data_IF_279642245924
#
_entry.id   IF_279642245924
#
_cell.length_a   1.000
_cell.length_b   1.000
_cell.length_c   1.000
_cell.angle_alpha   90.00
_cell.angle_beta   90.00
_cell.angle_gamma   90.00
#
_symmetry.space_group_name_H-M   'P 1'
#
loop_
_entity.id
_entity.type
_entity.pdbx_description
1 polymer ?
#
# COMPACT_ATOMS: atom_id res chain seq x y z
N UNK A 1 2.67 6.88 -10.04
CA UNK A 1 1.94 7.31 -10.98
C UNK A 1 1.68 8.99 -10.93
N UNK A 2 0.64 8.71 -9.85
CA UNK A 2 -0.39 10.12 -9.31
C UNK A 2 1.14 11.35 -8.42
N UNK A 3 2.11 10.99 -8.21
CA UNK A 3 2.85 11.71 -7.50
C UNK A 3 4.23 12.33 -8.62
N UNK A 4 3.84 12.27 -10.13
CA UNK A 4 4.80 12.50 -11.11
C UNK A 4 4.90 14.50 -11.00
N UNK A 5 5.95 15.24 -10.65
CA UNK A 5 6.26 16.27 -10.83
C UNK A 5 6.93 16.76 -9.55
N UNK A 6 7.03 15.42 -8.64
CA UNK A 6 7.79 16.10 -7.41
C UNK A 6 9.08 15.25 -7.99
N UNK A 7 10.45 16.67 -7.14
CA UNK A 7 11.12 16.13 -7.37
C UNK A 7 11.92 14.65 -6.89
N UNK A 8 12.67 14.01 -7.19
CA UNK A 8 13.18 12.37 -6.95
C UNK A 8 11.89 11.50 -7.47
N UNK A 9 10.82 11.64 -7.81
CA UNK A 9 9.47 10.44 -8.37
C UNK A 9 9.83 9.92 -9.45
N UNK A 10 10.07 8.61 -9.37
CA UNK A 10 10.74 7.58 -10.55
C UNK A 10 9.28 6.63 -10.27
N UNK A 11 8.29 7.01 -11.53
CA UNK A 11 6.98 6.16 -11.80
C UNK A 11 7.26 5.11 -13.04
N UNK A 12 6.85 4.00 -12.81
CA UNK A 12 6.67 2.85 -14.21
C UNK A 12 5.28 3.39 -14.58
N UNK A 13 5.18 3.40 -16.06
CA UNK A 13 3.41 3.09 -16.75
C UNK A 13 3.04 1.99 -15.78
N UNK A 14 1.19 2.12 -15.83
CA UNK A 14 0.98 0.96 -15.23
C UNK A 14 0.83 -0.49 -16.15
N UNK A 15 1.00 -0.23 -17.45
CA UNK A 15 1.16 -1.63 -18.31
C UNK A 15 2.42 -1.97 -18.08
N UNK A 16 3.69 -1.14 -17.27
CA UNK A 16 4.61 -2.13 -17.39
C UNK A 16 4.84 -2.64 -15.93
N UNK A 17 4.39 -2.02 -15.15
CA UNK A 17 4.31 -2.70 -13.89
C UNK A 17 3.37 -4.22 -13.46
N UNK A 18 2.34 -4.16 -14.55
CA UNK A 18 1.69 -4.95 -15.05
C UNK A 18 2.10 -6.30 -15.99
N UNK A 19 2.99 -5.85 -16.53
CA UNK A 19 3.64 -7.12 -17.62
C UNK A 19 5.05 -7.48 -16.43
N UNK A 20 5.67 -6.51 -15.34
CA UNK A 20 6.42 -7.09 -14.75
C UNK A 20 5.99 -8.23 -13.60
N UNK A 21 5.00 -7.68 -13.23
CA UNK A 21 4.29 -8.83 -12.31
C UNK A 21 4.03 -9.84 -13.08
N UNK A 22 3.27 -10.01 -13.80
CA UNK A 22 3.21 -11.27 -15.07
C UNK A 22 4.13 -12.32 -15.19
N UNK A 23 5.40 -11.30 -15.65
CA UNK A 23 6.81 -11.69 -16.27
C UNK A 23 7.14 -12.84 -14.53
N UNK A 24 7.39 -11.91 -13.73
CA UNK A 24 8.26 -12.57 -12.93
C UNK A 24 7.50 -13.50 -11.87
N UNK A 25 5.75 -13.27 -12.30
CA UNK A 25 4.93 -14.74 -11.46
C UNK A 25 5.00 -15.81 -12.30
N UNK A 26 4.97 -15.62 -13.66
CA UNK A 26 5.25 -16.55 -14.20
C UNK A 26 6.40 -17.76 -14.17
N UNK A 27 7.61 -16.69 -14.03
CA UNK A 27 8.96 -17.42 -13.80
C UNK A 27 8.97 -18.32 -12.37
N UNK A 28 8.15 -17.78 -11.70
CA UNK A 28 8.34 -17.96 -9.65
C UNK A 28 7.23 -18.91 -10.01
N UNK A 29 6.08 -19.27 -10.77
CA UNK A 29 5.21 -20.96 -11.17
C UNK A 29 6.35 -21.65 -11.73
N UNK A 30 7.00 -21.18 -12.84
CA UNK A 30 7.68 -22.06 -13.47
C UNK A 30 8.99 -23.12 -12.25
N UNK A 31 9.01 -22.26 -11.41
CA UNK A 31 10.09 -22.25 -10.71
C UNK A 31 9.31 -23.32 -9.28
N UNK A 32 8.42 -23.75 -9.35
CA UNK A 32 7.55 -24.29 -8.62
C UNK A 32 6.47 -23.76 -7.55
N UNK A 33 7.16 -22.29 -7.10
CA UNK A 33 6.23 -21.75 -6.35
C UNK A 33 4.43 -21.71 -6.37
N UNK A 34 3.58 -22.25 -5.00
CA UNK A 34 2.33 -21.91 -4.99
C UNK A 34 2.03 -21.11 -4.69
N UNK A 35 2.80 -19.97 -3.92
CA UNK A 35 1.76 -18.59 -3.31
C UNK A 35 3.07 -17.74 -3.49
N UNK A 36 2.19 -16.65 -3.96
CA UNK A 36 2.82 -15.30 -4.32
C UNK A 36 2.08 -13.91 -4.11
N UNK A 37 3.08 -13.64 -2.77
CA UNK A 37 2.27 -12.44 -2.19
C UNK A 37 2.90 -11.00 -2.96
N UNK A 38 2.43 -10.11 -2.88
CA UNK A 38 2.56 -8.94 -3.70
C UNK A 38 2.15 -7.84 -2.16
N UNK A 39 3.30 -7.79 -1.48
CA UNK A 39 3.33 -6.73 -0.65
C UNK A 39 3.62 -5.35 -0.82
N UNK A 40 1.88 -4.84 -0.75
CA UNK A 40 2.10 -3.04 -1.72
C UNK A 40 2.20 -2.41 -0.33
N UNK A 41 3.29 -1.41 -0.84
CA UNK A 41 3.60 0.10 0.50
C UNK A 41 2.76 0.81 0.12
N UNK A 42 2.41 1.26 -1.13
CA UNK A 42 1.61 2.38 -1.86
C UNK A 42 0.03 2.43 -2.31
N UNK A 43 -0.57 2.89 -1.56
CA UNK A 43 -2.05 3.24 -2.44
C UNK A 43 -2.10 3.54 -3.64
N UNK A 44 -1.49 3.98 -4.28
CA UNK A 44 -2.08 4.25 -5.79
C UNK A 44 -1.68 2.68 -6.47
N UNK A 45 -0.89 1.80 -5.97
CA UNK A 45 -1.04 0.58 -6.74
C UNK A 45 -1.69 -0.40 -6.46
N UNK A 46 -3.00 -0.23 -5.66
CA UNK A 46 -3.72 -1.33 -5.04
C UNK A 46 -4.58 -1.77 -6.15
N UNK A 47 -5.37 -0.74 -7.38
CA UNK A 47 -6.64 -1.50 -7.74
C UNK A 47 -5.26 -1.91 -9.22
N UNK A 48 -4.72 -1.46 -9.24
CA UNK A 48 -3.08 -2.22 -10.45
C UNK A 48 -2.82 -3.73 -10.44
N UNK A 49 -2.45 -3.70 -8.81
CA UNK A 49 -1.73 -4.96 -8.70
C UNK A 49 -2.96 -6.53 -7.97
N UNK A 50 -4.09 -5.73 -7.79
CA UNK A 50 -5.24 -6.44 -7.63
C UNK A 50 -5.48 -6.71 -9.40
N UNK A 51 -5.78 -5.95 -10.34
CA UNK A 51 -5.75 -6.90 -11.56
C UNK A 51 -4.86 -7.66 -12.41
N UNK A 52 -3.47 -7.19 -11.54
CA UNK A 52 -2.11 -8.39 -12.09
C UNK A 52 -2.18 -9.12 -11.56
N UNK A 53 -2.59 -9.63 -10.24
CA UNK A 53 -2.91 -10.71 -9.45
C UNK A 53 -4.26 -11.62 -9.95
N UNK A 54 -4.71 -11.58 -10.30
CA UNK A 54 -6.01 -12.21 -11.05
C UNK A 54 -5.73 -12.51 -12.56
N UNK A 55 -5.11 -11.78 -13.47
CA UNK A 55 -4.17 -11.93 -14.78
C UNK A 55 -3.43 -13.29 -14.30
N UNK A 56 -2.50 -13.17 -13.56
CA UNK A 56 -1.71 -14.12 -13.28
C UNK A 56 -1.90 -15.34 -12.86
N UNK A 57 -3.27 -15.40 -12.01
CA UNK A 57 -4.01 -16.48 -11.26
C UNK A 57 -4.58 -16.93 -12.24
N UNK A 58 -5.09 -16.55 -13.46
CA UNK A 58 -5.87 -16.55 -14.73
C UNK A 58 -4.99 -17.62 -15.71
N UNK A 59 -3.73 -17.38 -15.75
CA UNK A 59 -2.53 -17.92 -16.80
C UNK A 59 -1.96 -19.00 -15.74
N UNK A 60 -1.96 -18.51 -14.52
CA UNK A 60 -1.10 -20.07 -14.12
C UNK A 60 -2.19 -20.31 -12.66
N UNK A 61 -2.93 -21.14 -12.78
CA UNK A 61 -4.15 -21.62 -11.63
C UNK A 61 -3.68 -22.52 -10.70
N UNK A 62 -2.29 -23.16 -10.78
CA UNK A 62 -1.66 -23.45 -9.56
C UNK A 62 -0.94 -22.34 -8.68
N UNK A 63 -0.96 -21.11 -8.68
CA UNK A 63 -0.50 -20.29 -7.86
C UNK A 63 -1.12 -19.75 -7.44
N UNK A 64 -1.37 -19.79 -6.28
CA UNK A 64 -2.24 -18.68 -5.42
C UNK A 64 -1.63 -17.21 -5.20
N UNK A 65 -2.22 -15.87 -6.33
CA UNK A 65 -1.50 -14.62 -5.95
C UNK A 65 -2.18 -13.68 -4.62
N UNK A 66 -1.72 -13.14 -3.95
CA UNK A 66 -1.93 -12.14 -3.03
C UNK A 66 -1.51 -10.92 -2.90
N UNK A 67 -2.77 -10.13 -2.90
CA UNK A 67 -2.22 -8.99 -3.24
C UNK A 67 -2.55 -8.27 -1.94
N UNK A 68 -1.26 -7.67 -1.52
CA UNK A 68 -1.50 -7.47 0.06
C UNK A 68 -0.98 -5.75 0.14
N UNK A 69 -2.29 -4.86 0.77
CA UNK A 69 -1.63 -3.58 1.00
C UNK A 69 -1.27 -3.78 2.54
N UNK A 70 -0.14 -3.18 2.85
CA UNK A 70 0.29 -2.59 4.10
C UNK A 70 -0.09 -2.80 5.39
N UNK A 71 -0.94 -1.19 5.09
CA UNK A 71 -1.80 -0.77 6.13
C UNK A 71 -3.00 -1.64 6.01
N UNK A 72 -3.33 -2.22 5.42
CA UNK A 72 -4.92 -2.82 5.15
C UNK A 72 -5.10 -4.44 5.68
N UNK A 73 -4.94 -4.52 7.33
CA UNK A 73 -5.13 -5.72 7.98
C UNK A 73 -4.59 -6.14 8.88
N UNK A 74 -3.37 -5.75 8.93
CA UNK A 74 -2.73 -6.01 10.67
C UNK A 74 -4.01 -5.21 11.42
N UNK A 75 -4.42 -6.18 13.06
CA UNK A 75 -5.15 -5.60 13.53
C UNK A 75 -4.32 -4.03 14.70
N UNK A 76 -5.04 -3.38 14.91
CA UNK A 76 -4.55 -2.34 15.95
C UNK A 76 -3.69 -0.78 15.35
N UNK A 77 -3.76 -1.17 13.62
CA UNK A 77 -2.83 -0.40 13.31
C UNK A 77 -3.99 1.13 13.24
N UNK A 78 -5.20 1.25 12.80
CA UNK A 78 -6.17 2.41 12.61
C UNK A 78 -6.53 3.12 14.17
N UNK A 79 -6.08 2.08 15.27
CA UNK A 79 -5.96 2.70 16.44
C UNK A 79 -5.24 3.69 16.75
N UNK A 80 -4.16 3.63 16.47
CA UNK A 80 -2.22 4.18 16.83
C UNK A 80 -2.58 5.42 15.91
N UNK A 81 -3.60 5.86 14.63
CA UNK A 81 -3.63 6.72 14.43
C UNK A 81 -4.69 7.75 14.51
N UNK A 82 -4.74 9.04 14.92
CA UNK A 82 -5.80 9.59 15.58
C UNK A 82 -7.07 10.06 13.91
N UNK A 83 -7.98 10.03 14.60
CA UNK A 83 -8.88 10.33 13.47
C UNK A 83 -8.97 11.02 12.00
N UNK A 84 -8.65 12.12 12.56
CA UNK A 84 -8.44 13.31 10.91
C UNK A 84 -7.52 12.21 10.01
N UNK A 85 -6.32 11.99 10.46
CA UNK A 85 -5.28 11.41 9.95
C UNK A 85 -5.55 10.23 9.14
N UNK A 86 -6.46 8.81 9.89
CA UNK A 86 -7.06 8.07 9.47
C UNK A 86 -7.78 8.24 7.91
N UNK A 87 -8.22 9.81 8.20
CA UNK A 87 -9.07 9.83 6.94
C UNK A 87 -8.47 10.97 5.43
N UNK A 88 -7.63 11.24 6.37
CA UNK A 88 -6.97 12.69 5.53
C UNK A 88 -5.61 12.40 5.13
N UNK A 89 -5.29 11.19 5.50
CA UNK A 89 -3.75 10.68 5.66
C UNK A 89 -3.37 9.81 4.34
N UNK A 90 -3.41 10.26 3.52
CA UNK A 90 -2.98 9.26 2.36
C UNK A 90 -1.28 9.58 1.75
N UNK A 91 -0.55 10.62 1.82
CA UNK A 91 0.65 10.52 1.86
C UNK A 91 1.30 11.33 2.49
N UNK A 92 2.32 10.70 2.96
CA UNK A 92 3.77 11.10 3.66
C UNK A 92 3.13 12.36 5.08
N UNK A 93 1.78 11.76 5.63
CA UNK A 93 1.09 12.27 6.76
C UNK A 93 1.78 11.38 7.91
N UNK A 94 1.16 11.42 9.32
CA UNK A 94 1.80 11.32 10.34
C UNK A 94 2.46 9.59 10.31
N UNK A 95 1.28 8.91 9.73
CA UNK A 95 1.75 7.28 9.99
C UNK A 95 3.05 7.22 9.33
N UNK A 96 3.30 7.43 7.98
CA UNK A 96 4.54 6.93 7.12
C UNK A 96 5.49 7.43 7.55
N UNK A 97 5.79 9.01 7.99
CA UNK A 97 6.65 9.69 8.76
C UNK A 97 6.93 9.17 9.68
N UNK A 98 6.24 8.65 10.49
CA UNK A 98 6.82 8.20 12.21
C UNK A 98 7.71 6.80 11.63
N UNK A 99 7.08 5.94 10.44
CA UNK A 99 7.64 4.59 10.19
C UNK A 99 9.30 5.38 9.60
N UNK A 100 9.26 6.30 9.02
CA UNK A 100 10.33 6.78 8.13
C UNK A 100 11.24 7.11 9.62
N UNK A 101 11.00 8.23 10.63
CA UNK A 101 11.43 8.31 11.64
C UNK A 101 12.38 7.18 12.33
N UNK A 102 11.55 6.22 12.71
CA UNK A 102 12.08 5.03 13.12
C UNK A 102 13.09 4.06 12.42
N UNK A 103 12.65 3.56 11.23
CA UNK A 103 13.68 3.08 10.20
C UNK A 103 15.25 4.09 9.83
N UNK A 104 14.49 5.11 9.39
CA UNK A 104 15.74 6.16 8.91
C UNK A 104 15.63 7.28 9.43
N UNK A 105 15.69 7.79 10.52
CA UNK A 105 15.35 9.36 10.90
C UNK A 105 16.01 10.21 10.20
N UNK A 106 17.30 10.23 9.34
CA UNK A 106 18.38 10.93 9.23
C UNK A 106 18.19 11.12 7.04
N UNK A 107 17.12 10.49 6.65
CA UNK A 107 16.47 10.58 5.83
C UNK A 107 14.86 11.61 5.38
N UNK A 108 14.68 11.81 6.71
CA UNK A 108 13.56 12.68 7.37
C UNK A 108 14.16 14.18 7.44
N UNK A 109 13.35 14.50 6.31
CA UNK A 109 13.89 16.44 6.23
C UNK A 109 13.31 17.35 7.61
N UNK A 110 13.97 18.53 7.96
CA UNK A 110 12.92 19.54 8.63
C UNK A 110 11.56 20.27 7.87
N UNK A 111 10.86 20.96 8.90
CA UNK A 111 9.63 21.28 8.37
C UNK A 111 8.79 20.42 7.55
N UNK A 112 8.31 19.54 8.27
CA UNK A 112 7.41 18.84 8.03
C UNK A 112 5.84 19.69 8.44
N UNK A 113 5.18 19.95 7.50
CA UNK A 113 3.82 21.11 8.04
C UNK A 113 2.42 19.82 6.93
N UNK A 114 1.64 20.10 7.39
CA UNK A 114 0.29 19.60 7.12
C UNK A 114 0.24 20.29 5.21
N UNK A 115 -0.16 19.28 5.00
CA UNK A 115 -0.74 19.98 3.41
C UNK A 115 -1.78 18.77 2.74
N UNK A 116 -2.42 19.09 1.79
CA UNK A 116 -3.88 18.74 1.23
C UNK A 116 -4.94 19.10 0.72
N UNK A 117 -6.08 18.70 0.20
CA UNK A 117 -7.22 19.01 -0.59
C UNK A 117 -7.51 20.78 0.21
N UNK A 118 -8.00 21.58 -0.69
CA UNK A 118 -8.22 22.81 -0.12
C UNK A 118 -9.85 22.62 0.15
N UNK A 119 -10.71 21.56 -1.04
CA UNK A 119 -11.91 21.14 -0.89
C UNK A 119 -12.16 19.46 -0.29
N UNK A 120 -12.94 18.96 -0.10
CA UNK A 120 -13.41 17.65 0.30
C UNK A 120 -14.32 17.70 -1.67
N UNK A 121 -13.87 16.41 -1.03
CA UNK A 121 -14.81 15.56 -2.78
C UNK A 121 -16.80 15.60 -2.51
N UNK A 122 -17.57 15.58 -3.47
CA UNK A 122 -18.75 15.91 -2.99
C UNK A 122 -19.03 14.30 -1.84
N UNK A 123 -20.30 15.08 -1.53
CA UNK A 123 -21.03 13.57 -0.47
C UNK A 123 -20.80 13.12 -1.33
N UNK A 124 -20.94 11.55 -0.23
CA UNK A 124 -20.87 10.20 -0.56
C UNK A 124 -19.33 9.66 -1.94
N UNK A 125 -18.68 10.82 -1.75
CA UNK A 125 -17.57 10.49 -2.26
C UNK A 125 -16.01 10.57 -1.64
N UNK A 126 -15.19 10.20 -2.06
CA UNK A 126 -13.88 10.61 -0.91
C UNK A 126 -12.59 10.25 -2.11
N UNK A 127 -11.54 10.72 -1.62
CA UNK A 127 -10.17 10.31 -2.26
C UNK A 127 -9.76 8.93 -2.56
N UNK A 128 -9.59 8.14 -1.53
CA UNK A 128 -9.72 6.72 -1.91
C UNK A 128 -11.20 5.90 -1.00
N UNK A 129 -11.13 4.33 -0.83
CA UNK A 129 -12.40 3.28 -0.53
C UNK A 129 -12.98 3.14 -1.54
N UNK A 130 -14.59 3.36 -0.90
CA UNK A 130 -15.33 2.68 -1.87
C UNK A 130 -16.17 3.68 -3.60
N UNK A 131 -15.98 4.82 -3.16
CA UNK A 131 -16.18 5.69 -3.93
C UNK A 131 -15.17 6.54 -4.36
N UNK A 132 -14.09 5.93 -4.66
CA UNK A 132 -13.21 7.11 -4.97
C UNK A 132 -12.99 8.35 -6.35
N UNK A 133 -12.79 9.09 -5.91
CA UNK A 133 -12.37 10.27 -7.02
C UNK A 133 -11.18 9.71 -7.77
N UNK A 134 -11.11 10.03 -8.47
CA UNK A 134 -8.87 10.25 -9.38
C UNK A 134 -8.84 11.51 -9.43
N UNK A 135 -7.53 11.49 -8.72
CA UNK A 135 -6.81 12.57 -8.61
C UNK A 135 -5.35 12.33 -8.70
N UNK A 136 -4.55 13.41 -8.66
CA UNK A 136 -3.15 13.16 -8.97
C UNK A 136 -2.50 14.20 -7.41
N UNK A 137 -1.60 14.56 -7.28
CA UNK A 137 -0.94 14.46 -6.24
C UNK A 137 -1.00 15.95 -6.12
N UNK A 138 -0.73 16.89 -6.87
CA UNK A 138 -0.65 17.90 -7.08
C UNK A 138 -1.91 18.88 -7.52
N UNK A 139 -2.34 17.83 -7.31
CA UNK A 139 -4.29 18.66 -7.43
C UNK A 139 -4.79 18.87 -6.19
N UNK A 140 -4.32 18.32 -5.20
CA UNK A 140 -4.32 17.41 -3.74
C UNK A 140 -3.26 18.53 -2.50
N UNK A 141 -2.15 18.79 -3.41
CA UNK A 141 -0.84 19.32 -2.18
C UNK A 141 0.16 19.91 -3.32
N UNK A 142 0.66 21.14 -2.87
CA UNK A 142 1.82 22.23 -3.46
C UNK A 142 3.35 21.28 -2.54
N UNK A 143 3.22 20.68 -2.09
CA UNK A 143 4.31 20.16 -0.87
C UNK A 143 4.71 18.49 -1.23
N UNK A 144 3.57 17.78 -1.65
CA UNK A 144 3.93 16.19 -2.08
C UNK A 144 2.74 15.63 -0.56
N UNK A 145 3.36 16.71 0.68
CA UNK A 145 2.20 15.61 1.46
C UNK A 145 0.54 15.53 1.83
N UNK A 146 -0.10 14.80 1.69
CA UNK A 146 -1.28 14.70 1.64
C UNK A 146 -2.03 14.08 3.54
N UNK A 147 -1.68 14.55 4.60
CA UNK A 147 -2.18 14.74 5.87
C UNK A 147 -1.27 15.55 6.39
N UNK A 148 -1.44 15.42 7.92
CA UNK A 148 -0.42 16.20 9.13
C UNK A 148 0.26 15.28 9.63
N UNK A 149 2.37 15.89 9.40
CA UNK A 149 3.10 14.79 9.73
C UNK A 149 3.30 15.78 11.07
N UNK A 150 2.79 16.21 11.45
CA UNK A 150 3.66 17.43 12.58
C UNK A 150 3.76 16.53 14.17
N UNK A 151 2.76 15.60 14.56
CA UNK A 151 2.70 15.24 15.24
C UNK A 151 3.61 13.15 15.61
N UNK A 152 4.30 13.12 14.09
CA UNK A 152 4.94 12.20 13.83
C UNK A 152 6.53 11.96 14.66
N UNK A 153 6.53 10.87 15.01
CA UNK A 153 7.29 10.22 16.13
C UNK A 153 8.25 8.87 15.88
N UNK A 154 9.68 8.66 16.10
CA UNK A 154 10.30 7.75 15.88
C UNK A 154 9.44 6.39 17.19
N UNK A 155 8.68 6.77 18.41
CA UNK A 155 8.21 5.95 19.10
C UNK A 155 6.85 5.55 18.47
N UNK A 156 6.12 6.63 18.21
CA UNK A 156 5.10 5.98 17.03
C UNK A 156 5.12 5.12 15.65
N UNK A 157 6.68 5.43 15.63
CA UNK A 157 7.38 4.89 13.85
C UNK A 157 7.14 3.57 14.80
N UNK A 158 7.52 3.28 15.80
CA UNK A 158 8.04 1.81 16.71
C UNK A 158 6.46 1.29 16.63
N UNK A 159 5.77 1.70 17.13
CA UNK A 159 4.68 0.83 17.55
C UNK A 159 3.83 0.64 16.45
N UNK A 160 3.70 1.31 15.29
CA UNK A 160 3.46 1.07 13.97
C UNK A 160 3.93 -0.12 13.66
N UNK A 161 5.16 0.12 13.59
CA UNK A 161 6.13 -1.06 12.93
C UNK A 161 6.05 -2.61 13.67
N UNK A 162 5.99 -2.80 14.74
CA UNK A 162 5.92 -3.72 15.35
C UNK A 162 4.34 -4.58 15.17
N UNK A 163 3.70 -3.58 15.59
CA UNK A 163 2.02 -3.89 14.51
C UNK A 163 1.88 -4.67 13.56
N UNK A 164 2.88 -3.54 12.13
CA UNK A 164 2.52 -4.36 11.04
C UNK A 164 3.57 -5.58 10.77
N UNK A 165 4.52 -5.52 11.35
CA UNK A 165 5.48 -6.92 11.86
C UNK A 165 4.62 -8.22 12.12
N UNK A 166 3.94 -8.29 13.34
CA UNK A 166 2.96 -9.04 13.56
C UNK A 166 2.28 -9.67 13.04
N UNK A 167 1.22 -8.52 12.74
CA UNK A 167 -0.10 -8.41 12.38
C UNK A 167 0.04 -9.01 10.91
N UNK A 168 1.01 -9.07 9.94
CA UNK A 168 1.69 -9.94 8.68
C UNK A 168 2.03 -11.17 9.32
N UNK A 169 3.25 -11.04 9.90
CA UNK A 169 3.25 -12.35 10.37
C UNK A 169 2.06 -13.54 10.71
N UNK A 170 1.51 -13.11 11.49
CA UNK A 170 0.23 -14.09 12.23
C UNK A 170 -0.63 -14.39 10.54
N UNK A 171 -0.79 -13.48 9.71
CA UNK A 171 -1.42 -13.70 8.88
C UNK A 171 -0.75 -14.79 7.72
N UNK A 172 0.36 -14.49 7.38
CA UNK A 172 1.46 -15.27 6.78
C UNK A 172 1.44 -16.74 7.17
N UNK A 173 1.80 -16.35 8.60
CA UNK A 173 2.03 -17.94 9.10
C UNK A 173 0.22 -18.62 9.16
N UNK A 174 -0.69 -18.14 8.97
CA UNK A 174 -2.24 -19.05 8.78
C UNK A 174 -1.99 -19.02 6.93
N UNK A 175 -1.86 -18.72 6.33
CA UNK A 175 -1.18 -18.74 5.06
C UNK A 175 -1.09 -20.20 4.77
N UNK A 176 0.62 -20.24 5.01
CA UNK A 176 1.32 -21.06 5.22
C UNK A 176 0.54 -22.51 6.11
N UNK A 177 0.12 -22.06 7.19
CA UNK A 177 -0.65 -23.30 7.46
C UNK A 177 -2.10 -23.91 6.99
N UNK A 178 -2.89 -23.06 5.78
CA UNK A 178 -3.39 -23.75 5.17
C UNK A 178 -3.45 -24.59 4.09
N UNK A 179 -4.24 -25.28 3.28
CA UNK A 179 -4.29 -25.84 1.96
C UNK A 179 -4.97 -24.65 0.66
N UNK A 180 -4.21 -23.71 0.95
CA UNK A 180 -4.62 -22.88 0.04
C UNK A 180 -3.68 -22.27 -0.92
N UNK A 181 -3.53 -22.26 -2.13
CA UNK A 181 -4.59 -22.48 -3.05
C UNK A 181 -5.32 -23.90 -3.02
N UNK A 182 -6.34 -23.90 -3.06
CA UNK A 182 -7.52 -24.67 -3.39
C UNK A 182 -6.88 -26.01 -4.55
N UNK A 183 -6.52 -27.24 -4.95
CA UNK A 183 -6.48 -28.12 -6.34
C UNK A 183 -7.66 -27.80 -6.77
N UNK A 184 -6.81 -27.61 -8.22
CA UNK A 184 -8.21 -27.45 -9.52
C UNK A 184 -9.30 -28.34 -9.43
N UNK A 185 -10.58 -27.80 -9.12
CA UNK A 185 -11.54 -28.40 -9.18
C UNK A 185 -11.86 -28.41 -10.88
N UNK A 186 -11.24 -30.23 -11.28
CA UNK A 186 -11.73 -30.34 -12.55
C UNK A 186 -13.14 -30.14 -13.22
N UNK A 187 -13.25 -29.29 -14.22
CA UNK A 187 -14.91 -28.86 -14.11
C UNK A 187 -15.09 -29.99 -15.68
#
# INVERSE_FOLDING_TARGET
HEHRGFAGTLSLPPQLLLDLVLAVGTDLAAAGFQRLVLLNGHGGQIALLEVAARQLHAAQPALAVLPCFLWRGPEGISQRIPEPERQRGLHAGLAETSLMLHLAENLVGPGRQADGPDQEPPEGWSLEGQAPCAWLTRELSSSGVIGDPAGASAELGQALFEALVEGWRRRFQSLLNSDWPPGSRRC
#
